data_IF_876919585582
#
_entry.id   IF_876919585582
#
_cell.length_a   1.000
_cell.length_b   1.000
_cell.length_c   1.000
_cell.angle_alpha   90.00
_cell.angle_beta   90.00
_cell.angle_gamma   90.00
#
_symmetry.space_group_name_H-M   'P 1'
#
loop_
_entity.id
_entity.type
_entity.pdbx_description
1 polymer ?
#
# COMPACT_ATOMS: atom_id res chain seq x y z
N UNK A 1 46.50 -11.32 -28.18
CA UNK A 1 45.70 -12.94 -27.98
C UNK A 1 44.97 -12.25 -26.40
N UNK A 2 43.48 -11.49 -26.46
CA UNK A 2 43.10 -11.18 -25.08
C UNK A 2 42.45 -13.16 -24.86
N UNK A 3 42.39 -12.84 -23.50
CA UNK A 3 41.82 -14.02 -23.01
C UNK A 3 40.61 -13.66 -22.73
N UNK A 4 39.83 -15.07 -23.22
CA UNK A 4 38.47 -15.56 -23.35
C UNK A 4 38.11 -15.74 -21.68
N UNK A 5 38.22 -14.72 -20.99
CA UNK A 5 37.66 -15.27 -19.33
C UNK A 5 36.25 -15.81 -19.63
N UNK A 6 36.57 -16.79 -18.97
CA UNK A 6 35.66 -17.72 -18.93
C UNK A 6 33.84 -17.04 -18.63
N UNK A 7 33.34 -17.04 -19.49
CA UNK A 7 31.91 -16.59 -19.25
C UNK A 7 31.03 -17.76 -18.46
N UNK A 8 31.08 -17.34 -17.36
CA UNK A 8 29.86 -18.61 -16.40
C UNK A 8 28.47 -18.00 -17.03
N UNK A 9 27.80 -18.72 -17.17
CA UNK A 9 26.70 -18.63 -17.22
C UNK A 9 25.81 -18.86 -16.33
N UNK A 10 24.58 -18.36 -16.21
CA UNK A 10 23.51 -18.16 -15.40
C UNK A 10 23.24 -20.09 -15.14
N UNK A 11 23.35 -20.30 -13.93
CA UNK A 11 23.29 -21.97 -13.23
C UNK A 11 21.69 -22.18 -14.05
N UNK A 12 21.12 -21.40 -13.63
CA UNK A 12 19.03 -21.39 -13.96
C UNK A 12 19.16 -21.92 -15.29
N UNK A 13 19.31 -20.95 -16.04
CA UNK A 13 19.35 -20.95 -17.65
C UNK A 13 20.59 -21.01 -18.32
N UNK A 14 20.56 -22.25 -18.76
CA UNK A 14 21.96 -22.44 -19.63
C UNK A 14 21.69 -23.62 -20.20
N UNK A 15 20.35 -23.58 -20.87
CA UNK A 15 20.10 -24.68 -21.94
C UNK A 15 21.03 -25.01 -23.00
N UNK A 16 21.28 -26.16 -23.15
CA UNK A 16 22.01 -26.33 -24.62
C UNK A 16 21.30 -26.49 -25.65
N UNK A 17 20.41 -26.78 -25.90
CA UNK A 17 19.02 -26.62 -27.30
C UNK A 17 19.10 -24.92 -27.21
N UNK A 18 19.27 -23.74 -26.14
CA UNK A 18 18.87 -22.36 -26.66
C UNK A 18 19.18 -21.83 -27.46
N UNK A 19 18.25 -21.13 -28.64
CA UNK A 19 18.63 -20.44 -29.41
C UNK A 19 18.85 -18.92 -29.77
N UNK A 20 19.02 -18.51 -28.36
CA UNK A 20 19.08 -16.87 -28.06
C UNK A 20 19.90 -16.68 -26.73
N UNK A 21 21.03 -15.90 -26.46
CA UNK A 21 21.72 -15.70 -25.14
C UNK A 21 21.38 -14.11 -25.16
N UNK A 22 20.69 -13.90 -23.92
CA UNK A 22 20.48 -12.92 -22.88
C UNK A 22 21.87 -12.59 -22.59
N UNK A 23 22.43 -11.08 -22.37
CA UNK A 23 23.05 -10.82 -21.61
C UNK A 23 22.95 -9.29 -20.86
N UNK A 24 22.85 -9.94 -19.39
CA UNK A 24 22.76 -9.32 -18.28
C UNK A 24 23.62 -7.68 -17.85
N UNK A 25 23.73 -6.22 -17.93
CA UNK A 25 24.03 -5.64 -17.61
C UNK A 25 25.56 -6.06 -16.89
N UNK A 26 25.60 -6.75 -15.87
CA UNK A 26 26.81 -7.13 -14.94
C UNK A 26 27.50 -8.50 -15.99
N UNK A 27 27.42 -8.76 -17.55
CA UNK A 27 27.46 -9.25 -18.54
C UNK A 27 27.63 -10.85 -17.96
N UNK A 28 26.55 -11.44 -17.66
CA UNK A 28 26.24 -12.69 -17.12
C UNK A 28 25.12 -13.43 -18.33
N UNK A 29 25.63 -14.18 -18.74
CA UNK A 29 24.96 -14.64 -20.23
C UNK A 29 24.05 -16.07 -19.44
N UNK A 30 22.69 -15.73 -20.27
CA UNK A 30 21.38 -16.15 -20.10
C UNK A 30 21.31 -17.20 -21.37
N UNK A 31 21.48 -18.16 -21.44
CA UNK A 31 21.20 -19.08 -22.56
C UNK A 31 19.59 -20.25 -22.33
N UNK A 32 18.67 -19.05 -23.33
CA UNK A 32 17.15 -19.28 -23.15
C UNK A 32 16.64 -19.39 -24.70
N UNK A 33 15.30 -19.62 -24.57
CA UNK A 33 14.73 -19.95 -26.04
C UNK A 33 13.42 -18.85 -26.54
N UNK A 34 13.92 -18.50 -27.55
CA UNK A 34 12.61 -16.89 -28.44
C UNK A 34 11.21 -17.24 -28.00
N UNK A 35 11.24 -18.67 -28.29
CA UNK A 35 9.76 -18.97 -28.16
C UNK A 35 8.91 -18.78 -26.96
N UNK A 36 9.90 -19.66 -25.91
CA UNK A 36 9.77 -19.49 -24.22
C UNK A 36 9.36 -18.23 -23.99
N UNK A 37 10.61 -16.89 -24.30
CA UNK A 37 10.20 -15.65 -23.73
C UNK A 37 9.00 -14.81 -24.90
N UNK A 38 8.64 -15.17 -26.10
CA UNK A 38 7.90 -14.55 -26.97
C UNK A 38 6.14 -15.08 -26.47
N UNK A 39 6.59 -16.11 -25.83
CA UNK A 39 5.06 -16.63 -25.29
C UNK A 39 5.11 -16.15 -23.54
N UNK A 40 5.63 -15.84 -22.91
CA UNK A 40 5.49 -15.38 -21.69
C UNK A 40 5.52 -13.73 -21.58
N UNK A 41 5.62 -12.58 -23.05
CA UNK A 41 5.96 -11.56 -23.10
C UNK A 41 5.98 -11.09 -24.54
N UNK A 42 4.60 -10.52 -24.26
CA UNK A 42 4.56 -9.66 -25.92
C UNK A 42 5.69 -8.90 -25.92
N UNK A 43 6.46 -7.21 -24.80
CA UNK A 43 7.70 -7.08 -25.73
C UNK A 43 8.71 -8.32 -26.04
N UNK A 44 9.29 -9.35 -25.28
CA UNK A 44 10.15 -9.89 -26.73
C UNK A 44 9.95 -10.55 -27.12
N UNK A 45 8.29 -10.77 -27.83
CA UNK A 45 8.38 -10.99 -28.95
C UNK A 45 7.93 -10.82 -30.15
N UNK A 46 7.31 -9.00 -30.09
CA UNK A 46 7.75 -8.13 -30.70
C UNK A 46 8.96 -7.95 -31.41
N UNK A 47 10.13 -7.54 -30.13
CA UNK A 47 11.47 -7.30 -30.32
C UNK A 47 12.17 -8.59 -31.14
N UNK A 48 11.73 -9.37 -31.50
CA UNK A 48 11.89 -10.60 -32.42
C UNK A 48 11.22 -10.69 -33.72
N UNK A 49 10.29 -10.25 -33.33
CA UNK A 49 9.84 -10.10 -34.77
C UNK A 49 10.14 -8.79 -35.57
N UNK A 50 10.49 -7.73 -35.07
CA UNK A 50 11.30 -6.46 -35.72
C UNK A 50 12.71 -6.76 -35.52
N UNK A 51 13.34 -7.39 -34.86
CA UNK A 51 14.88 -8.07 -35.41
C UNK A 51 15.06 -8.68 -36.18
N UNK A 52 15.10 -9.03 -37.30
CA UNK A 52 15.12 -9.68 -38.61
C UNK A 52 16.17 -10.99 -37.97
N UNK A 53 15.62 -12.54 -38.65
CA UNK A 53 16.50 -13.39 -38.42
C UNK A 53 17.95 -13.23 -38.49
N UNK A 54 18.78 -14.28 -37.50
CA UNK A 54 20.16 -13.94 -37.30
C UNK A 54 20.77 -14.61 -38.60
N UNK A 55 21.87 -13.84 -39.57
CA UNK A 55 23.10 -14.77 -40.00
C UNK A 55 23.20 -16.16 -39.44
N UNK A 56 23.35 -16.93 -40.83
CA UNK A 56 23.62 -18.59 -39.89
C UNK A 56 24.85 -18.51 -39.47
N UNK A 57 24.98 -18.91 -38.32
CA UNK A 57 25.73 -19.91 -37.82
C UNK A 57 26.36 -19.46 -36.58
N UNK A 58 26.02 -18.07 -35.52
CA UNK A 58 25.99 -18.06 -34.00
C UNK A 58 24.40 -17.69 -33.88
N UNK A 59 24.54 -18.24 -32.37
CA UNK A 59 23.31 -17.78 -31.67
C UNK A 59 23.45 -16.05 -31.60
N UNK A 60 22.04 -15.37 -31.95
CA UNK A 60 21.94 -14.14 -31.18
C UNK A 60 22.03 -13.62 -29.78
N UNK A 61 22.48 -12.59 -29.58
CA UNK A 61 22.74 -11.91 -28.68
C UNK A 61 22.37 -10.97 -28.34
N UNK A 62 21.43 -10.77 -27.18
CA UNK A 62 20.81 -9.54 -27.08
C UNK A 62 21.70 -8.84 -25.72
N UNK A 63 21.80 -7.61 -25.66
CA UNK A 63 21.86 -7.19 -24.19
C UNK A 63 21.24 -6.38 -23.69
N UNK A 64 20.84 -6.39 -22.12
CA UNK A 64 19.77 -5.90 -21.38
C UNK A 64 20.84 -5.19 -20.49
N UNK A 65 19.91 -3.98 -19.62
CA UNK A 65 20.37 -2.94 -19.21
C UNK A 65 19.82 -3.97 -17.40
N UNK A 66 19.11 -4.94 -17.29
CA UNK A 66 19.07 -5.57 -16.17
C UNK A 66 19.82 -6.47 -15.82
N UNK A 67 19.84 -6.42 -14.12
CA UNK A 67 21.50 -7.52 -13.84
C UNK A 67 20.72 -8.70 -13.76
N UNK A 68 21.71 -9.61 -13.46
CA UNK A 68 21.91 -11.27 -13.89
C UNK A 68 20.34 -11.66 -12.67
N UNK A 69 20.77 -10.75 -11.29
CA UNK A 69 19.87 -11.17 -10.27
C UNK A 69 18.44 -10.88 -10.03
N UNK A 70 17.96 -10.19 -11.28
CA UNK A 70 16.35 -9.35 -10.93
C UNK A 70 15.88 -10.48 -12.54
N UNK A 71 16.95 -10.79 -13.15
CA UNK A 71 16.64 -11.96 -14.52
C UNK A 71 16.73 -13.20 -13.97
N UNK A 72 17.24 -13.75 -12.89
CA UNK A 72 17.01 -14.81 -11.93
C UNK A 72 15.92 -15.55 -11.67
N UNK A 73 15.13 -14.03 -11.19
CA UNK A 73 13.73 -13.68 -10.35
C UNK A 73 12.41 -14.14 -11.33
N UNK A 74 13.14 -13.17 -12.59
CA UNK A 74 11.77 -13.05 -13.79
C UNK A 74 11.36 -14.01 -14.63
N UNK A 75 12.61 -14.62 -15.09
CA UNK A 75 12.31 -15.69 -16.24
C UNK A 75 11.84 -16.74 -15.99
N UNK A 76 11.53 -17.40 -14.49
CA UNK A 76 10.90 -18.66 -13.93
C UNK A 76 9.35 -18.55 -14.33
N UNK A 77 9.10 -16.82 -14.56
CA UNK A 77 7.83 -16.82 -14.45
C UNK A 77 7.06 -17.18 -16.28
N UNK A 78 8.27 -16.67 -17.00
CA UNK A 78 7.82 -16.57 -18.42
C UNK A 78 7.95 -18.41 -18.66
N UNK A 79 8.93 -19.11 -18.09
CA UNK A 79 8.40 -20.42 -18.79
C UNK A 79 7.78 -21.16 -17.65
N UNK A 80 7.24 -22.82 -18.65
CA UNK A 80 6.38 -23.66 -17.98
C UNK A 80 7.09 -24.20 -16.48
N UNK A 81 6.55 -24.02 -15.80
CA UNK A 81 7.08 -24.66 -14.42
C UNK A 81 6.47 -24.19 -13.10
N UNK A 82 6.61 -24.83 -12.04
CA UNK A 82 6.02 -24.70 -10.40
C UNK A 82 7.30 -23.73 -9.65
N UNK A 83 6.80 -22.11 -10.00
CA UNK A 83 7.62 -21.22 -9.24
C UNK A 83 6.98 -21.26 -7.63
N UNK A 84 7.86 -21.04 -6.85
CA UNK A 84 7.98 -21.16 -5.20
C UNK A 84 7.38 -19.68 -4.95
N UNK A 85 6.77 -19.11 -3.96
CA UNK A 85 5.92 -18.45 -3.56
C UNK A 85 6.89 -17.28 -3.91
N UNK A 86 6.67 -16.03 -4.19
CA UNK A 86 7.41 -14.73 -4.39
C UNK A 86 7.48 -13.96 -2.73
N UNK A 87 8.40 -13.78 -2.07
CA UNK A 87 8.87 -12.93 -1.24
C UNK A 87 9.25 -11.99 -1.80
N UNK A 88 8.89 -10.86 -1.42
CA UNK A 88 9.08 -9.30 -1.64
C UNK A 88 9.97 -8.80 -0.58
N UNK A 89 10.55 -8.20 -0.58
CA UNK A 89 11.74 -7.72 0.01
C UNK A 89 12.20 -6.36 -0.95
N UNK A 90 12.25 -5.49 -0.24
CA UNK A 90 12.50 -4.08 -0.23
C UNK A 90 13.37 -3.28 0.04
N UNK A 91 14.21 -2.64 -0.44
CA UNK A 91 13.88 -2.03 -1.86
C UNK A 91 13.85 -2.65 -3.32
N UNK A 92 14.56 -3.74 -2.90
CA UNK A 92 15.30 -4.48 -4.32
C UNK A 92 13.98 -5.13 -5.12
N UNK A 93 13.21 -5.65 -4.23
CA UNK A 93 12.15 -5.96 -4.95
C UNK A 93 11.38 -4.72 -6.49
N UNK A 94 11.42 -3.57 -6.28
CA UNK A 94 10.75 -2.44 -7.08
C UNK A 94 11.55 -2.37 -8.13
N UNK A 95 12.78 -2.58 -8.21
CA UNK A 95 13.54 -3.59 -9.37
C UNK A 95 12.86 -4.38 -10.23
N UNK A 96 12.36 -5.71 -9.77
CA UNK A 96 11.81 -6.61 -10.14
C UNK A 96 10.38 -6.22 -10.23
N UNK A 97 9.73 -5.74 -10.28
CA UNK A 97 8.49 -4.80 -10.35
C UNK A 97 8.46 -3.81 -11.67
N UNK A 98 9.80 -3.17 -11.62
CA UNK A 98 9.75 -2.19 -12.68
C UNK A 98 10.35 -3.08 -14.08
N UNK A 99 10.55 -4.26 -14.05
CA UNK A 99 11.35 -5.27 -15.44
C UNK A 99 9.67 -5.99 -15.06
N UNK A 100 8.72 -6.18 -14.69
CA UNK A 100 8.13 -7.24 -14.74
C UNK A 100 7.07 -6.24 -15.78
N UNK A 101 6.98 -5.10 -15.81
CA UNK A 101 5.94 -4.37 -15.94
C UNK A 101 6.67 -3.80 -17.43
N UNK A 102 8.17 -3.34 -17.48
CA UNK A 102 8.85 -3.05 -18.65
C UNK A 102 8.59 -4.48 -19.90
N UNK A 103 8.82 -5.82 -19.47
CA UNK A 103 8.72 -6.66 -19.97
C UNK A 103 7.15 -7.21 -20.48
N UNK A 104 6.27 -6.57 -19.78
CA UNK A 104 4.62 -6.90 -19.59
C UNK A 104 4.87 -8.75 -19.56
N UNK A 105 5.04 -9.16 -18.23
CA UNK A 105 5.21 -10.45 -18.06
C UNK A 105 3.78 -10.83 -16.74
N UNK A 106 2.80 -10.78 -17.53
CA UNK A 106 1.57 -11.08 -16.75
C UNK A 106 1.75 -11.98 -15.46
N UNK A 107 2.29 -12.87 -15.60
CA UNK A 107 2.53 -13.91 -14.97
C UNK A 107 3.38 -13.70 -13.80
N UNK A 108 4.59 -12.89 -13.96
CA UNK A 108 4.88 -12.07 -12.63
C UNK A 108 4.33 -11.23 -12.03
N UNK A 109 3.60 -10.77 -12.55
CA UNK A 109 2.91 -9.39 -12.15
C UNK A 109 1.97 -9.93 -11.36
N UNK A 110 1.06 -10.89 -11.32
CA UNK A 110 -0.12 -12.07 -11.02
C UNK A 110 0.67 -12.63 -9.49
N UNK A 111 2.11 -12.75 -9.44
CA UNK A 111 2.87 -13.37 -8.91
C UNK A 111 3.39 -12.86 -7.66
N UNK A 112 3.22 -11.19 -8.40
CA UNK A 112 3.78 -9.96 -7.28
C UNK A 112 2.61 -9.42 -6.10
N UNK A 113 1.21 -9.74 -7.54
CA UNK A 113 -0.11 -9.12 -6.78
C UNK A 113 -0.51 -9.85 -5.86
N UNK A 114 -0.24 -11.40 -5.92
CA UNK A 114 0.11 -12.46 -4.49
C UNK A 114 0.95 -12.40 -3.59
N UNK A 115 1.89 -12.09 -3.50
CA UNK A 115 3.11 -11.93 -2.68
C UNK A 115 1.79 -10.44 -2.00
N UNK A 116 1.80 -9.36 -2.59
CA UNK A 116 1.35 -8.21 -1.72
C UNK A 116 0.27 -8.91 -0.70
N UNK A 117 -0.97 -9.49 -1.38
CA UNK A 117 -1.87 -9.81 -0.89
C UNK A 117 -1.52 -10.94 0.86
N UNK A 118 -0.94 -11.80 0.25
CA UNK A 118 -0.34 -12.61 0.83
C UNK A 118 0.10 -12.06 2.45
N UNK A 119 1.22 -11.00 1.89
CA UNK A 119 1.87 -10.40 3.22
C UNK A 119 1.22 -9.35 3.88
N UNK A 120 -0.19 -8.47 3.20
CA UNK A 120 -1.25 -8.28 3.90
C UNK A 120 -1.99 -8.69 4.81
N UNK A 121 -2.02 -10.36 4.16
CA UNK A 121 -3.26 -11.46 5.11
C UNK A 121 -2.33 -11.74 5.92
N UNK A 122 -1.15 -12.12 6.29
CA UNK A 122 -0.39 -11.99 7.27
C UNK A 122 -0.12 -11.20 8.34
N UNK A 123 0.40 -10.55 8.24
CA UNK A 123 1.37 -9.30 9.05
C UNK A 123 -0.33 -8.93 10.17
N UNK A 124 0.26 -9.28 11.57
CA UNK A 124 -0.12 -8.81 12.70
C UNK A 124 0.96 -8.33 13.95
N UNK A 125 0.62 -7.08 14.29
CA UNK A 125 -0.11 -5.45 13.34
C UNK A 125 0.17 -5.56 11.89
N UNK A 126 -0.40 -4.80 11.43
CA UNK A 126 -0.37 -4.36 10.02
C UNK A 126 0.69 -3.10 9.89
N UNK A 127 1.67 -3.39 9.27
CA UNK A 127 2.79 -2.44 8.88
C UNK A 127 1.93 -1.57 7.73
N UNK A 128 1.99 0.12 7.98
CA UNK A 128 1.68 1.35 6.96
C UNK A 128 2.68 1.03 5.56
N UNK A 129 3.91 0.99 6.04
CA UNK A 129 4.15 1.33 5.13
C UNK A 129 4.12 0.19 3.74
N UNK A 130 4.12 -1.55 4.37
CA UNK A 130 3.85 -2.44 3.18
C UNK A 130 2.56 -2.29 2.40
N UNK A 131 1.52 -1.71 3.08
CA UNK A 131 -0.01 -1.51 2.84
C UNK A 131 0.26 -0.40 1.70
N UNK A 132 0.98 0.35 2.06
CA UNK A 132 1.61 1.63 1.39
C UNK A 132 2.06 1.25 -0.54
N UNK A 133 2.95 0.22 -0.51
CA UNK A 133 3.89 -0.64 -1.39
C UNK A 133 2.34 -0.88 -1.97
N UNK A 134 1.80 -1.89 -1.42
CA UNK A 134 0.59 -2.67 -2.43
C UNK A 134 -0.24 -1.52 -2.64
N UNK A 135 -0.84 -0.74 -2.08
CA UNK A 135 -1.67 0.75 -2.74
C UNK A 135 -1.14 0.82 -4.34
N UNK A 136 0.27 1.25 -3.68
CA UNK A 136 0.87 1.88 -5.40
C UNK A 136 1.19 0.85 -6.38
N UNK A 137 1.69 -0.47 -6.07
CA UNK A 137 1.30 -1.03 -6.92
C UNK A 137 0.27 -1.49 -7.64
N UNK A 138 -0.84 -1.84 -7.03
CA UNK A 138 -1.93 -2.22 -7.30
C UNK A 138 -2.95 -0.88 -8.26
N UNK A 139 -2.62 0.23 -7.70
CA UNK A 139 -3.04 1.61 -8.57
C UNK A 139 -2.53 1.61 -9.81
N UNK A 140 -1.23 1.43 -9.81
CA UNK A 140 -0.08 1.49 -10.71
C UNK A 140 -1.25 0.06 -12.14
N UNK A 141 -1.55 -0.68 -11.90
CA UNK A 141 -1.71 -1.68 -12.29
C UNK A 141 -3.34 -2.23 -12.04
N UNK A 142 -4.27 -1.41 -12.07
CA UNK A 142 -5.52 -1.45 -11.78
C UNK A 142 -6.09 -2.52 -10.98
N UNK A 143 -5.50 -3.16 -10.06
CA UNK A 143 -5.91 -4.58 -9.61
C UNK A 143 -6.68 -4.20 -7.85
N UNK A 144 -7.59 -5.02 -7.76
CA UNK A 144 -8.49 -4.94 -6.78
C UNK A 144 -8.00 -5.31 -5.60
N UNK A 145 -6.78 -5.01 -5.27
CA UNK A 145 -5.91 -5.21 -4.27
C UNK A 145 -5.66 -3.98 -3.47
N UNK A 146 -6.42 -2.89 -5.01
CA UNK A 146 -5.86 -1.49 -4.21
C UNK A 146 -6.73 -0.99 -3.45
N UNK A 147 -8.03 -1.66 -3.37
CA UNK A 147 -9.45 -1.28 -2.07
C UNK A 147 -9.21 -1.13 -0.58
N UNK A 148 -8.21 -2.53 -0.80
CA UNK A 148 -7.88 -3.19 0.59
C UNK A 148 -6.90 -2.68 1.05
N UNK A 149 -5.80 -2.59 0.30
CA UNK A 149 -4.38 -1.61 0.75
C UNK A 149 -4.89 -0.32 1.34
N UNK A 150 -6.20 0.45 0.44
CA UNK A 150 -6.51 1.81 0.98
C UNK A 150 -7.21 1.79 2.21
N UNK A 151 -8.10 0.79 2.18
CA UNK A 151 -9.32 0.56 3.85
C UNK A 151 -7.59 0.71 4.88
N UNK A 152 -7.39 -0.25 4.42
CA UNK A 152 -5.92 -0.33 5.61
C UNK A 152 -5.11 0.59 5.89
N UNK A 153 -4.67 1.73 4.94
CA UNK A 153 -3.87 2.46 5.27
C UNK A 153 -4.61 3.82 5.42
N UNK A 154 -6.05 3.68 5.28
CA UNK A 154 -6.99 4.65 5.69
C UNK A 154 -7.25 4.68 7.66
N UNK A 155 -7.34 3.41 8.04
CA UNK A 155 -7.60 2.47 9.32
C UNK A 155 -6.26 3.13 9.90
N UNK A 156 -5.02 2.50 10.09
CA UNK A 156 -4.18 3.26 10.21
C UNK A 156 -3.28 4.66 10.57
N UNK A 157 -3.64 5.17 9.87
CA UNK A 157 -3.30 6.99 9.52
C UNK A 157 -2.36 7.37 9.73
N UNK A 158 -1.51 7.04 8.71
CA UNK A 158 0.31 7.29 8.88
C UNK A 158 0.16 8.79 8.75
N UNK A 159 1.43 9.32 9.50
CA UNK A 159 1.51 10.81 9.24
C UNK A 159 2.18 11.15 7.55
N UNK A 160 1.68 12.34 7.06
CA UNK A 160 1.80 13.01 6.01
C UNK A 160 3.39 13.23 6.01
N UNK A 161 4.12 13.09 6.93
CA UNK A 161 5.63 12.89 6.78
C UNK A 161 6.22 11.75 6.49
N UNK A 162 5.72 10.56 7.18
CA UNK A 162 5.53 8.70 6.86
C UNK A 162 5.72 8.83 5.22
N UNK A 163 4.03 9.16 4.93
CA UNK A 163 3.62 8.85 3.31
C UNK A 163 4.88 9.42 2.62
N UNK A 164 5.09 10.61 2.76
CA UNK A 164 6.04 11.62 1.86
C UNK A 164 7.25 10.51 1.82
N UNK A 165 7.72 9.96 3.06
CA UNK A 165 9.36 9.58 3.13
C UNK A 165 9.54 7.93 2.24
N UNK A 166 7.77 7.40 2.24
CA UNK A 166 7.83 6.26 1.58
C UNK A 166 7.84 6.44 0.14
N UNK A 167 6.96 7.53 -0.51
CA UNK A 167 6.72 7.82 -1.65
C UNK A 167 8.60 8.35 -2.31
N UNK A 168 9.00 8.73 -1.88
CA UNK A 168 10.54 9.31 -2.25
C UNK A 168 11.25 8.57 -3.12
N UNK A 169 11.18 7.30 -2.57
CA UNK A 169 12.37 6.18 -3.17
C UNK A 169 11.29 5.57 -4.62
N UNK A 170 10.03 5.73 -5.12
CA UNK A 170 9.40 5.06 -5.41
C UNK A 170 9.07 5.83 -6.60
N UNK A 171 8.41 7.36 -6.20
CA UNK A 171 7.92 8.12 -7.95
C UNK A 171 9.20 8.00 -8.64
N UNK A 172 10.21 8.14 -8.69
CA UNK A 172 11.08 7.78 -10.23
C UNK A 172 10.54 6.82 -10.64
N UNK A 173 10.34 5.61 -10.51
CA UNK A 173 9.78 3.79 -10.82
C UNK A 173 8.67 4.25 -11.09
N UNK A 174 7.29 4.37 -10.30
CA UNK A 174 5.92 4.19 -10.89
C UNK A 174 5.75 6.01 -10.36
N UNK A 175 6.23 7.05 -11.54
CA UNK A 175 5.29 8.25 -11.52
C UNK A 175 4.01 8.16 -12.04
N UNK A 176 3.35 8.20 -10.86
CA UNK A 176 1.86 8.42 -10.54
C UNK A 176 1.23 9.41 -9.80
N UNK A 177 -0.20 9.90 -9.83
CA UNK A 177 -0.68 10.46 -9.12
C UNK A 177 -1.02 10.13 -8.18
N UNK A 178 -0.96 9.14 -7.89
CA UNK A 178 -2.05 8.10 -6.49
C UNK A 178 -1.20 8.27 -4.84
N UNK A 179 0.41 8.92 -5.22
CA UNK A 179 0.54 9.32 -3.69
C UNK A 179 -0.13 10.48 -3.05
N UNK A 180 -0.48 11.50 -3.98
CA UNK A 180 -1.23 12.61 -4.05
C UNK A 180 -2.60 12.11 -3.39
N UNK A 181 -2.79 11.71 -4.16
CA UNK A 181 -4.46 11.26 -3.82
C UNK A 181 -4.99 9.98 -2.50
N UNK A 182 -3.98 9.58 -2.30
CA UNK A 182 -3.92 8.92 -0.60
C UNK A 182 -3.71 10.08 0.27
N UNK A 183 -2.62 10.79 -0.13
CA UNK A 183 -2.43 11.94 1.41
C UNK A 183 -3.99 12.96 0.85
N UNK A 184 -4.70 13.13 0.04
CA UNK A 184 -5.73 13.85 -0.08
C UNK A 184 -6.65 13.45 0.86
N UNK A 185 -6.84 12.20 0.64
CA UNK A 185 -8.31 11.53 1.13
C UNK A 185 -8.14 10.97 2.61
N UNK A 186 -6.14 11.34 3.33
CA UNK A 186 -6.05 10.71 4.58
C UNK A 186 -5.97 12.37 5.18
N UNK A 187 -5.66 13.62 4.20
CA UNK A 187 -5.86 15.05 5.06
C UNK A 187 -7.65 15.32 5.10
N UNK A 188 -8.25 15.04 4.07
CA UNK A 188 -9.83 14.94 4.27
C UNK A 188 -10.39 13.99 5.34
N UNK A 189 -10.20 13.25 5.67
CA UNK A 189 -10.19 12.05 7.15
C UNK A 189 -10.22 13.60 8.35
N UNK A 190 -8.74 13.24 8.17
CA UNK A 190 -8.31 14.32 9.36
C UNK A 190 -8.87 15.72 9.75
N UNK A 191 -9.33 16.12 8.95
CA UNK A 191 -10.16 17.35 8.86
C UNK A 191 -11.75 17.29 9.24
N UNK A 192 -12.12 16.25 8.54
CA UNK A 192 -13.77 15.84 8.89
C UNK A 192 -13.78 15.35 10.64
N UNK A 193 -12.65 14.58 10.67
CA UNK A 193 -12.28 14.01 12.33
C UNK A 193 -12.53 15.38 13.25
N UNK A 194 -11.25 16.28 12.96
CA UNK A 194 -11.37 17.75 13.52
C UNK A 194 -12.67 18.18 13.70
N UNK A 195 -13.03 18.48 12.88
CA UNK A 195 -14.49 19.53 12.61
C UNK A 195 -15.61 18.47 13.38
N UNK A 196 -15.58 17.22 13.47
CA UNK A 196 -16.04 16.53 14.47
C UNK A 196 -16.16 17.03 16.22
N UNK A 197 -14.49 17.09 16.14
CA UNK A 197 -14.32 17.26 17.40
C UNK A 197 -14.72 18.80 18.03
N UNK A 198 -14.37 19.70 16.70
CA UNK A 198 -14.09 21.18 17.31
C UNK A 198 -16.05 21.21 17.97
N UNK A 199 -17.37 20.63 17.20
CA UNK A 199 -18.50 20.80 17.38
C UNK A 199 -18.78 20.06 18.48
N UNK A 200 -18.20 18.84 19.13
CA UNK A 200 -18.29 18.67 19.83
C UNK A 200 -17.58 18.89 21.50
N UNK A 201 -16.72 19.86 21.27
CA UNK A 201 -15.74 20.58 22.10
C UNK A 201 -16.86 22.22 22.26
N UNK A 202 -17.80 22.41 21.57
CA UNK A 202 -18.44 23.66 21.42
C UNK A 202 -19.74 23.14 22.09
N UNK A 203 -20.51 21.93 22.06
CA UNK A 203 -21.59 21.44 22.61
C UNK A 203 -21.04 20.90 24.41
N UNK A 204 -19.66 20.46 24.35
CA UNK A 204 -19.24 20.61 25.78
C UNK A 204 -18.98 21.37 26.87
N UNK A 205 -18.64 22.51 25.93
CA UNK A 205 -18.39 23.99 26.73
C UNK A 205 -19.73 25.05 27.19
N UNK A 206 -21.05 24.54 26.03
CA UNK A 206 -22.29 25.22 26.58
C UNK A 206 -22.96 24.68 27.32
N UNK A 207 -22.48 23.16 27.89
CA UNK A 207 -23.18 22.20 28.56
C UNK A 207 -22.36 22.86 30.07
N UNK A 208 -20.74 23.05 29.92
CA UNK A 208 -20.42 23.33 31.34
C UNK A 208 -20.66 24.69 31.98
N UNK A 209 -21.21 25.63 30.98
CA UNK A 209 -21.35 26.94 31.28
C UNK A 209 -23.26 27.01 31.81
N UNK A 210 -23.88 26.29 31.84
CA UNK A 210 -25.12 25.85 31.98
C UNK A 210 -24.89 25.06 33.56
N UNK A 211 -23.99 24.54 33.60
CA UNK A 211 -23.44 23.77 35.59
C UNK A 211 -23.30 24.59 36.23
N UNK A 212 -24.45 25.07 37.03
CA UNK A 212 -24.70 26.12 38.04
C UNK A 212 -24.35 25.08 39.56
N UNK A 213 -22.73 25.77 40.34
CA UNK A 213 -22.66 24.97 41.87
C UNK A 213 -21.44 24.54 41.70
N UNK A 214 -21.25 24.98 42.91
CA UNK A 214 -19.14 24.73 43.14
C UNK A 214 -18.37 24.01 43.60
N UNK A 215 -18.63 22.53 43.54
CA UNK A 215 -17.97 21.57 43.97
C UNK A 215 -17.76 20.11 42.89
N UNK A 216 -18.65 20.14 41.95
CA UNK A 216 -18.85 19.50 41.06
C UNK A 216 -18.36 19.52 39.63
N UNK A 217 -18.06 20.74 39.27
CA UNK A 217 -17.67 21.59 38.15
C UNK A 217 -16.34 20.96 37.68
N UNK A 218 -15.11 21.26 38.90
CA UNK A 218 -14.06 21.06 38.36
C UNK A 218 -13.87 19.09 38.10
N UNK A 219 -14.69 18.11 38.35
CA UNK A 219 -14.36 17.09 37.89
C UNK A 219 -15.56 17.07 36.97
N UNK A 220 -16.32 17.52 36.37
CA UNK A 220 -17.31 17.62 35.00
C UNK A 220 -16.32 18.66 33.99
N UNK A 221 -15.37 19.50 34.17
CA UNK A 221 -14.75 19.91 33.08
C UNK A 221 -13.61 18.99 32.96
N UNK A 222 -12.99 17.78 34.23
CA UNK A 222 -11.42 17.74 33.98
C UNK A 222 -11.83 15.88 33.23
N UNK A 223 -13.00 15.31 33.02
CA UNK A 223 -14.12 14.39 32.27
C UNK A 223 -14.05 14.73 30.91
N UNK A 224 -14.77 15.77 30.77
CA UNK A 224 -14.79 16.31 29.10
C UNK A 224 -13.59 16.61 28.85
N UNK A 225 -12.63 17.11 29.54
CA UNK A 225 -11.66 17.23 29.01
C UNK A 225 -10.69 16.21 28.82
N UNK A 226 -10.44 15.29 29.62
CA UNK A 226 -9.42 14.18 29.54
C UNK A 226 -10.74 13.06 28.07
N UNK A 227 -12.17 12.62 27.92
CA UNK A 227 -12.64 12.61 26.39
C UNK A 227 -11.97 13.43 25.65
N UNK A 228 -11.92 14.66 25.71
CA UNK A 228 -11.73 15.28 24.08
C UNK A 228 -10.14 14.76 23.78
N UNK A 229 -9.08 14.68 25.11
CA UNK A 229 -8.14 14.30 24.62
C UNK A 229 -7.60 12.63 24.20
N UNK A 230 -9.21 12.09 24.73
CA UNK A 230 -9.06 10.89 24.33
C UNK A 230 -9.04 10.34 23.20
N UNK A 231 -10.30 11.32 22.85
CA UNK A 231 -10.94 11.21 20.71
C UNK A 231 -9.58 11.88 19.99
N UNK A 232 -8.96 12.57 20.41
CA UNK A 232 -7.62 12.76 19.63
C UNK A 232 -6.85 11.72 19.28
N UNK A 233 -6.96 10.65 20.06
CA UNK A 233 -6.73 9.22 19.46
C UNK A 233 -7.24 8.29 19.23
N UNK A 234 -8.65 9.10 18.39
CA UNK A 234 -9.70 8.37 17.77
C UNK A 234 -8.79 8.56 16.14
N UNK A 235 -8.82 8.00 15.11
CA UNK A 235 -7.99 8.26 13.95
C UNK A 235 -9.35 8.05 12.89
N UNK A 236 -10.15 6.85 13.15
CA UNK A 236 -10.74 6.21 12.26
C UNK A 236 -12.49 7.17 13.09
N UNK A 237 -13.07 7.08 11.44
CA UNK A 237 -14.83 7.35 12.09
C UNK A 237 -15.56 6.44 12.76
N UNK A 238 -14.74 4.92 12.42
CA UNK A 238 -15.42 4.23 13.17
C UNK A 238 -15.00 4.10 14.58
N UNK A 239 -13.74 4.34 14.83
CA UNK A 239 -13.53 4.53 16.22
C UNK A 239 -13.81 6.00 17.00
N UNK A 240 -13.89 6.90 16.45
CA UNK A 240 -14.58 7.94 16.73
C UNK A 240 -16.15 7.97 16.78
N UNK A 241 -16.61 6.99 16.13
CA UNK A 241 -18.14 6.82 16.10
C UNK A 241 -18.58 5.70 17.63
N UNK A 242 -17.66 4.86 17.78
CA UNK A 242 -17.43 4.01 18.68
C UNK A 242 -17.55 5.12 20.25
N UNK A 243 -16.14 5.76 20.09
CA UNK A 243 -15.84 6.63 21.14
C UNK A 243 -17.02 7.64 21.60
N UNK A 244 -17.64 7.97 20.52
CA UNK A 244 -18.96 9.02 20.76
C UNK A 244 -20.37 8.47 21.45
N UNK A 245 -20.32 7.02 20.65
CA UNK A 245 -21.20 6.30 21.81
C UNK A 245 -21.03 5.82 23.07
N UNK A 246 -19.71 5.30 22.81
CA UNK A 246 -19.43 5.51 24.75
C UNK A 246 -19.40 6.72 25.63
N UNK A 247 -19.24 7.59 24.96
CA UNK A 247 -19.17 9.05 25.82
C UNK A 247 -20.24 9.82 25.92
N UNK A 248 -21.64 9.27 25.41
CA UNK A 248 -22.63 9.23 25.40
C UNK A 248 -23.25 8.40 26.18
N UNK A 249 -22.82 7.32 26.69
CA UNK A 249 -23.49 6.60 27.55
C UNK A 249 -23.01 7.25 29.30
N UNK A 250 -21.78 7.64 29.35
CA UNK A 250 -20.82 7.99 30.50
C UNK A 250 -21.32 9.68 30.66
N UNK A 251 -21.64 10.49 29.63
CA UNK A 251 -22.44 11.88 29.60
C UNK A 251 -24.14 11.19 30.36
N UNK A 252 -24.60 10.56 29.86
CA UNK A 252 -26.01 10.45 30.38
C UNK A 252 -26.18 9.54 32.02
N UNK A 253 -25.17 8.41 32.00
CA UNK A 253 -25.04 8.17 33.63
C UNK A 253 -24.52 9.30 34.67
N UNK A 254 -23.47 10.34 34.27
CA UNK A 254 -23.60 11.77 35.31
C UNK A 254 -24.42 12.86 34.94
N UNK A 255 -25.21 12.60 33.97
CA UNK A 255 -26.40 13.34 34.20
C UNK A 255 -27.67 12.48 34.85
N UNK A 256 -27.42 11.69 35.26
CA UNK A 256 -28.57 10.82 35.50
C UNK A 256 -28.26 10.63 37.56
N UNK A 257 -27.15 11.06 37.66
CA UNK A 257 -26.82 11.18 39.13
C UNK A 257 -26.21 12.45 39.65
N UNK A 258 -26.96 13.28 38.85
CA UNK A 258 -26.83 14.91 38.99
C UNK A 258 -28.40 14.55 39.37
N UNK A 259 -29.17 15.44 41.30
CA UNK A 259 -29.96 15.58 41.92
C UNK A 259 -30.84 16.90 41.00
N UNK A 260 -31.70 16.16 40.26
CA UNK A 260 -32.90 17.26 39.95
C UNK A 260 -32.59 18.06 38.38
N UNK A 261 -32.99 17.57 37.44
CA UNK A 261 -33.86 18.22 36.19
C UNK A 261 -33.69 17.41 34.54
N UNK A 262 -34.72 16.87 34.33
CA UNK A 262 -35.31 16.24 33.38
C UNK A 262 -35.22 17.25 32.18
N UNK A 263 -34.23 17.37 31.33
CA UNK A 263 -34.24 17.99 29.80
C UNK A 263 -33.31 17.91 29.24
N UNK A 264 -32.88 18.13 27.87
CA UNK A 264 -33.34 17.83 26.85
C UNK A 264 -32.80 16.60 25.99
N UNK A 265 -33.10 15.35 26.45
CA UNK A 265 -32.42 14.30 25.99
C UNK A 265 -33.01 13.58 24.66
N UNK A 266 -33.63 14.77 23.75
CA UNK A 266 -34.31 13.84 22.42
C UNK A 266 -33.48 14.82 21.14
N UNK A 267 -33.04 15.60 21.48
CA UNK A 267 -32.32 16.52 19.91
C UNK A 267 -31.28 15.93 19.55
N UNK A 268 -30.07 15.49 20.76
CA UNK A 268 -29.30 14.66 20.28
C UNK A 268 -29.43 13.99 19.40
N UNK A 269 -29.83 12.83 19.74
CA UNK A 269 -30.07 11.63 18.83
C UNK A 269 -30.27 11.85 17.22
N UNK A 270 -31.20 13.03 16.78
CA UNK A 270 -31.40 13.68 15.58
C UNK A 270 -30.25 14.10 15.41
N UNK A 271 -28.95 14.87 15.57
CA UNK A 271 -28.06 15.23 15.50
C UNK A 271 -27.01 14.56 15.10
N UNK A 272 -26.79 13.46 15.30
CA UNK A 272 -25.81 12.08 15.28
C UNK A 272 -26.15 11.30 13.89
N UNK A 273 -27.11 10.73 13.85
CA UNK A 273 -27.68 10.22 13.04
C UNK A 273 -27.59 11.17 11.56
N UNK A 274 -26.91 12.59 11.39
CA UNK A 274 -27.25 13.06 10.37
C UNK A 274 -25.61 13.40 10.11
N UNK A 275 -24.64 13.04 11.37
CA UNK A 275 -23.22 13.46 10.92
C UNK A 275 -22.78 12.17 10.87
N UNK A 276 -23.65 10.77 10.65
CA UNK A 276 -22.68 9.36 9.98
C UNK A 276 -23.33 8.95 8.63
N UNK A 277 -24.06 9.85 8.24
CA UNK A 277 -23.75 10.04 6.49
C UNK A 277 -22.84 11.03 5.78
#
# INVERSE_FOLDING_TARGET
MASDGEKTYSQSFNAEDADLVLISSDSVPFAVHRKGLGGGSEVFKSMFETCGAPSAGQRPQIDLTESSAVLEKLLPYVYPGIVPPLVLDFPDSWNLLVVADKYEIDRALEAIAAAFALRMASESPPEPEHDYQAFVFASHHQMDLKTTAAKRLIDEDPSEEDVLSWTAPIEPLFPAQEPSMLLRLLRMRRNRAHAVRDRLGLEYSERIERLSGGDKTAQHVARVWHMWEDSRKCHSLSTLRSFADQSKVHLSVAAAAAPGEAGPLYEGRRLLHKLVQ
#
